data_IF_059101060365
#
_entry.id   IF_059101060365
#
_cell.length_a   1.000
_cell.length_b   1.000
_cell.length_c   1.000
_cell.angle_alpha   90.00
_cell.angle_beta   90.00
_cell.angle_gamma   90.00
#
_symmetry.space_group_name_H-M   'P 1'
#
loop_
_entity.id
_entity.type
_entity.pdbx_description
1 polymer ?
#
# COMPACT_ATOMS: atom_id res chain seq x y z
N UNK A 1 -20.20 -48.63 25.79
CA UNK A 1 -20.75 -47.73 24.40
C UNK A 1 -20.66 -46.05 24.64
N UNK A 2 -21.03 -45.24 26.02
CA UNK A 2 -20.72 -44.30 25.78
C UNK A 2 -19.50 -43.54 26.58
N UNK A 3 -18.45 -44.44 26.90
CA UNK A 3 -17.03 -44.70 26.84
C UNK A 3 -16.25 -44.14 25.67
N UNK A 4 -16.65 -45.12 24.63
CA UNK A 4 -16.47 -45.08 23.20
C UNK A 4 -16.89 -43.99 22.26
N UNK A 5 -17.51 -43.47 22.19
CA UNK A 5 -18.28 -42.55 21.91
C UNK A 5 -17.59 -41.11 22.21
N UNK A 6 -17.05 -40.87 23.84
CA UNK A 6 -16.26 -39.92 23.73
C UNK A 6 -14.81 -39.79 23.66
N UNK A 7 -14.38 -41.73 23.49
CA UNK A 7 -13.18 -41.41 22.75
C UNK A 7 -12.93 -41.05 21.53
N UNK A 8 -14.12 -41.13 20.28
CA UNK A 8 -14.25 -40.68 19.08
C UNK A 8 -14.30 -39.53 19.21
N UNK A 9 -15.26 -38.81 19.87
CA UNK A 9 -15.48 -37.27 20.03
C UNK A 9 -14.26 -36.43 20.36
N UNK A 10 -13.29 -36.61 21.02
CA UNK A 10 -11.93 -36.84 21.32
C UNK A 10 -11.40 -36.62 20.30
N UNK A 11 -10.98 -37.61 19.79
CA UNK A 11 -10.04 -37.89 18.83
C UNK A 11 -10.35 -37.16 17.67
N UNK A 12 -12.08 -37.08 17.25
CA UNK A 12 -12.51 -35.98 16.05
C UNK A 12 -12.33 -34.55 16.36
N UNK A 13 -12.11 -34.04 17.80
CA UNK A 13 -11.92 -32.90 18.18
C UNK A 13 -10.49 -32.66 17.71
N UNK A 14 -9.59 -33.39 18.14
CA UNK A 14 -8.11 -33.37 18.04
C UNK A 14 -7.63 -33.39 16.69
N UNK A 15 -8.36 -33.57 15.21
CA UNK A 15 -8.20 -33.96 14.20
C UNK A 15 -8.71 -32.42 13.53
N UNK A 16 -9.51 -31.77 13.92
CA UNK A 16 -10.17 -30.55 13.23
C UNK A 16 -9.07 -29.40 13.40
N UNK A 17 -7.95 -29.44 12.93
CA UNK A 17 -7.06 -28.29 12.66
C UNK A 17 -7.77 -27.20 11.43
N UNK A 18 -8.52 -26.73 12.07
CA UNK A 18 -8.97 -25.69 11.31
C UNK A 18 -7.60 -24.87 11.13
N UNK A 19 -6.91 -25.28 9.81
CA UNK A 19 -6.01 -23.76 9.08
C UNK A 19 -6.78 -22.95 8.75
N UNK A 20 -6.66 -21.77 9.04
CA UNK A 20 -6.96 -20.33 8.31
C UNK A 20 -6.11 -20.32 7.49
N UNK A 21 -6.13 -20.77 5.67
CA UNK A 21 -5.81 -20.50 4.16
C UNK A 21 -5.45 -19.35 4.30
N UNK A 22 -4.36 -19.00 5.42
CA UNK A 22 -3.11 -17.74 4.99
C UNK A 22 -2.72 -17.16 3.20
N UNK A 23 -2.81 -16.51 2.65
CA UNK A 23 -2.64 -16.51 1.56
C UNK A 23 -3.13 -15.12 0.41
N UNK A 24 -1.72 -14.23 0.05
CA UNK A 24 -1.89 -13.38 -1.18
C UNK A 24 -1.84 -13.93 -2.01
N UNK A 25 -2.68 -14.47 -3.45
CA UNK A 25 -2.52 -15.16 -4.14
C UNK A 25 -2.32 -14.40 -5.69
N UNK A 26 -1.02 -14.94 -6.50
CA UNK A 26 -0.99 -14.21 -7.70
C UNK A 26 -2.29 -14.66 -8.63
N UNK A 27 -2.86 -13.86 -9.26
CA UNK A 27 -3.87 -14.16 -10.12
C UNK A 27 -4.11 -14.55 -11.17
N UNK A 28 -2.73 -14.83 -11.90
CA UNK A 28 -2.38 -15.93 -13.08
C UNK A 28 -1.90 -17.30 -12.46
N UNK A 29 -1.70 -17.61 -11.18
CA UNK A 29 -1.74 -18.81 -10.26
C UNK A 29 -2.96 -19.52 -9.76
N UNK A 30 -3.91 -18.72 -9.53
CA UNK A 30 -5.63 -19.43 -9.23
C UNK A 30 -5.60 -20.40 -9.40
N UNK A 31 -5.76 -20.47 -10.60
CA UNK A 31 -6.32 -21.97 -11.63
C UNK A 31 -5.30 -23.15 -11.04
N UNK A 32 -4.07 -22.96 -10.96
CA UNK A 32 -3.13 -23.49 -10.15
C UNK A 32 -3.13 -24.19 -8.76
N UNK A 33 -3.16 -23.27 -8.38
CA UNK A 33 -2.99 -23.46 -6.88
C UNK A 33 -4.16 -22.97 -6.25
N UNK A 34 -5.15 -22.48 -6.30
CA UNK A 34 -6.29 -22.05 -5.59
C UNK A 34 -7.68 -22.49 -5.55
N UNK A 35 -7.91 -22.64 -7.33
CA UNK A 35 -9.49 -22.71 -7.42
C UNK A 35 -10.21 -23.96 -6.99
N UNK A 36 -9.97 -24.76 -7.18
CA UNK A 36 -10.48 -26.20 -6.53
C UNK A 36 -10.77 -25.84 -5.08
N UNK A 37 -10.01 -25.14 -4.62
CA UNK A 37 -10.30 -25.40 -2.37
C UNK A 37 -11.11 -23.90 -2.32
N UNK A 38 -11.12 -22.95 -3.38
CA UNK A 38 -12.14 -21.86 -3.30
C UNK A 38 -13.39 -22.35 -3.86
N UNK A 39 -13.39 -23.09 -4.49
CA UNK A 39 -14.83 -24.26 -5.32
C UNK A 39 -15.25 -24.98 -3.77
N UNK A 40 -14.75 -25.63 -3.28
CA UNK A 40 -14.83 -26.40 -2.18
C UNK A 40 -15.72 -25.91 -0.85
N UNK A 41 -14.86 -24.17 -0.84
CA UNK A 41 -15.58 -23.08 0.30
C UNK A 41 -16.37 -22.43 -0.56
N UNK A 42 -17.02 -22.70 -1.50
CA UNK A 42 -18.45 -22.01 -2.02
C UNK A 42 -18.35 -21.18 -3.17
N UNK A 43 -16.98 -21.42 -3.35
CA UNK A 43 -17.09 -20.26 -4.85
C UNK A 43 -17.76 -20.75 -6.23
N UNK A 44 -18.59 -20.34 -6.83
CA UNK A 44 -19.34 -20.63 -8.30
C UNK A 44 -18.63 -20.45 -9.51
N UNK A 45 -17.32 -19.27 -9.41
CA UNK A 45 -16.39 -18.88 -10.22
C UNK A 45 -15.84 -20.14 -10.75
N UNK A 46 -15.08 -20.16 -12.13
CA UNK A 46 -14.22 -20.26 -12.45
C UNK A 46 -12.89 -19.64 -12.47
N UNK A 47 -11.64 -20.29 -12.60
CA UNK A 47 -10.23 -19.54 -12.04
C UNK A 47 -10.44 -18.52 -13.49
N UNK A 48 -11.15 -18.74 -14.79
CA UNK A 48 -10.82 -17.82 -16.12
C UNK A 48 -12.05 -16.41 -15.66
N UNK A 49 -13.01 -16.86 -15.18
CA UNK A 49 -13.65 -15.97 -14.87
C UNK A 49 -12.59 -14.72 -13.60
N UNK A 50 -11.88 -15.35 -12.97
CA UNK A 50 -11.44 -14.41 -12.21
C UNK A 50 -10.44 -13.84 -12.57
N UNK A 51 -9.42 -13.91 -13.28
CA UNK A 51 -8.36 -13.30 -14.58
C UNK A 51 -8.05 -14.61 -15.84
N UNK A 52 -8.19 -14.00 -16.81
CA UNK A 52 -7.91 -14.15 -18.36
C UNK A 52 -7.19 -13.02 -19.09
N UNK A 53 -6.13 -13.64 -19.46
CA UNK A 53 -6.26 -12.39 -20.90
C UNK A 53 -6.72 -12.17 -22.08
N UNK A 54 -7.38 -13.48 -22.61
CA UNK A 54 -8.13 -13.74 -23.51
C UNK A 54 -9.93 -13.21 -23.59
N UNK A 55 -10.33 -13.03 -22.34
CA UNK A 55 -11.30 -12.32 -22.17
C UNK A 55 -11.80 -11.34 -21.00
N UNK A 56 -12.66 -10.64 -20.86
CA UNK A 56 -13.26 -10.22 -19.65
C UNK A 56 -13.21 -11.13 -18.63
N UNK A 57 -12.79 -10.35 -17.29
CA UNK A 57 -12.29 -11.36 -16.28
C UNK A 57 -12.85 -9.73 -14.80
N UNK A 58 -12.55 -10.91 -14.18
CA UNK A 58 -12.82 -10.13 -12.55
C UNK A 58 -11.93 -8.72 -12.16
N UNK A 59 -10.72 -9.11 -12.80
CA UNK A 59 -9.71 -8.40 -13.05
C UNK A 59 -10.00 -6.61 -13.52
N UNK A 60 -10.71 -7.21 -14.94
CA UNK A 60 -11.06 -5.91 -15.61
C UNK A 60 -11.78 -4.73 -14.66
N UNK A 61 -12.48 -5.47 -13.73
CA UNK A 61 -13.48 -4.61 -12.83
C UNK A 61 -12.33 -4.03 -11.37
N UNK A 62 -11.54 -4.49 -11.10
CA UNK A 62 -10.63 -4.86 -9.88
C UNK A 62 -9.49 -3.39 -10.16
N UNK A 63 -9.38 -2.18 -9.61
CA UNK A 63 -7.85 -1.69 -10.42
C UNK A 63 -7.35 -0.89 -9.44
N UNK A 64 -6.14 -0.50 -9.27
CA UNK A 64 -5.17 0.39 -8.65
C UNK A 64 -5.69 1.52 -8.53
N UNK A 65 -5.98 2.11 -7.62
CA UNK A 65 -5.79 3.67 -7.40
C UNK A 65 -4.19 4.11 -6.85
N UNK A 66 -4.01 5.32 -7.45
CA UNK A 66 -2.56 6.09 -7.36
C UNK A 66 -1.52 4.90 -6.92
N UNK A 67 -1.47 4.75 -8.63
CA UNK A 67 -0.38 3.51 -8.65
C UNK A 67 -0.32 2.10 -6.92
N UNK A 68 -1.55 1.95 -6.64
CA UNK A 68 -1.72 0.75 -6.18
C UNK A 68 -1.67 0.88 -4.32
N UNK A 69 -1.92 2.37 -3.98
CA UNK A 69 -2.13 2.71 -2.58
C UNK A 69 -3.28 2.54 -1.97
N UNK A 70 -4.41 2.25 -2.79
CA UNK A 70 -5.74 1.48 -2.45
C UNK A 70 -6.03 0.71 -3.73
N UNK A 71 -7.56 -0.10 -3.36
CA UNK A 71 -7.54 -0.37 -4.49
C UNK A 71 -9.45 -0.14 -4.71
N UNK A 72 -9.90 -0.24 -5.66
CA UNK A 72 -11.41 0.46 -6.25
C UNK A 72 -11.64 -0.55 -6.99
N UNK A 73 -13.48 -0.50 -7.30
CA UNK A 73 -13.68 -1.59 -8.18
C UNK A 73 -15.12 -0.57 -9.27
N UNK A 74 -15.06 -0.93 -10.15
CA UNK A 74 -16.14 -0.88 -11.32
C UNK A 74 -17.25 -1.56 -10.80
N UNK A 75 -18.39 -0.70 -10.50
CA UNK A 75 -19.57 -1.00 -9.89
C UNK A 75 -20.62 -0.44 -11.20
N UNK A 76 -20.03 0.49 -12.36
CA UNK A 76 -21.47 0.32 -13.45
C UNK A 76 -20.49 0.86 -14.64
N UNK A 77 -21.32 0.38 -15.86
CA UNK A 77 -20.83 0.72 -17.34
C UNK A 77 -20.30 1.73 -17.51
N UNK A 78 -20.43 2.60 -16.69
CA UNK A 78 -19.90 4.14 -17.16
C UNK A 78 -18.98 4.85 -16.48
N UNK A 79 -18.28 3.65 -15.99
CA UNK A 79 -16.88 3.91 -15.12
C UNK A 79 -17.13 4.65 -13.71
N UNK A 80 -18.04 4.40 -12.91
CA UNK A 80 -18.05 4.92 -11.91
C UNK A 80 -17.64 3.56 -10.68
N UNK A 81 -16.39 3.64 -10.08
CA UNK A 81 -15.85 3.54 -8.97
C UNK A 81 -16.41 3.58 -7.80
N UNK A 82 -16.18 2.45 -6.76
CA UNK A 82 -16.22 2.16 -5.48
C UNK A 82 -15.04 1.96 -4.74
N UNK A 83 -14.91 2.76 -3.62
CA UNK A 83 -13.59 2.77 -3.05
C UNK A 83 -13.91 3.28 -1.68
N UNK A 84 -13.02 3.21 -0.42
CA UNK A 84 -12.96 3.85 0.47
C UNK A 84 -13.03 4.65 1.03
N UNK A 85 -14.02 5.46 1.56
CA UNK A 85 -13.41 6.62 1.86
C UNK A 85 -11.97 7.44 2.40
N UNK A 86 -11.44 6.76 2.89
CA UNK A 86 -10.23 7.25 3.74
C UNK A 86 -9.28 7.12 2.21
N UNK A 87 -9.58 6.03 1.21
CA UNK A 87 -9.00 6.50 0.34
C UNK A 87 -9.38 7.49 -0.69
N UNK A 88 -10.24 8.09 -0.69
CA UNK A 88 -10.66 9.38 -1.48
C UNK A 88 -10.32 10.37 -0.48
N UNK A 89 -9.72 10.74 0.78
CA UNK A 89 -10.31 11.28 1.62
C UNK A 89 -9.30 12.48 1.54
N UNK A 90 -8.17 12.38 1.49
CA UNK A 90 -7.24 13.74 0.18
C UNK A 90 -7.88 14.48 -0.58
N UNK A 91 -8.67 13.88 -1.83
CA UNK A 91 -9.72 14.29 -2.63
C UNK A 91 -10.81 15.50 -1.73
N UNK A 92 -11.42 14.53 -1.34
CA UNK A 92 -12.54 15.22 -0.06
C UNK A 92 -11.85 16.26 0.37
N UNK A 93 -10.60 16.10 1.09
CA UNK A 93 -10.38 17.63 1.96
C UNK A 93 -10.06 18.71 1.05
N UNK A 94 -8.83 18.03 -0.32
CA UNK A 94 -8.48 19.18 -1.28
C UNK A 94 -9.63 20.35 -1.63
N UNK A 95 -11.02 19.31 -1.75
CA UNK A 95 -12.10 20.28 -2.24
C UNK A 95 -12.93 21.08 -1.23
N UNK A 96 -11.99 20.57 -0.01
CA UNK A 96 -12.97 21.47 0.77
C UNK A 96 -12.66 22.75 1.32
N UNK A 97 -13.65 23.61 1.30
CA UNK A 97 -13.03 25.27 2.22
C UNK A 97 -13.78 25.21 3.28
N UNK A 98 -13.84 26.44 4.00
CA UNK A 98 -15.00 26.90 5.70
C UNK A 98 -16.38 27.18 4.90
N UNK A 99 -15.96 27.44 3.88
CA UNK A 99 -17.30 27.53 3.09
C UNK A 99 -18.18 26.55 2.59
N UNK A 100 -17.21 25.37 1.78
CA UNK A 100 -17.91 23.81 1.39
C UNK A 100 -17.36 22.98 2.12
N UNK A 101 -17.51 22.31 3.58
CA UNK A 101 -16.56 21.79 4.07
C UNK A 101 -17.07 19.87 4.07
N UNK A 102 -16.75 19.70 2.35
CA UNK A 102 -16.88 18.36 2.38
C UNK A 102 -16.69 16.84 3.15
N UNK A 103 -15.60 17.27 3.99
CA UNK A 103 -15.34 16.18 5.43
C UNK A 103 -16.47 16.29 6.00
N UNK A 104 -17.01 17.74 6.64
CA UNK A 104 -18.59 17.38 7.28
C UNK A 104 -19.44 16.98 6.89
N UNK A 105 -19.97 17.44 5.49
CA UNK A 105 -21.34 17.73 5.22
C UNK A 105 -21.49 16.41 4.15
N UNK A 106 -20.22 15.50 3.66
CA UNK A 106 -20.03 14.97 2.22
C UNK A 106 -20.21 15.31 0.72
N UNK A 107 -19.93 15.05 0.01
CA UNK A 107 -20.07 15.53 -1.31
C UNK A 107 -21.06 14.82 -2.59
N UNK A 108 -21.85 15.57 -2.86
CA UNK A 108 -22.83 14.30 -4.15
C UNK A 108 -22.86 15.17 -5.34
N UNK A 109 -22.44 14.55 -6.78
CA UNK A 109 -22.48 15.32 -7.40
C UNK A 109 -24.02 14.68 -8.34
N UNK A 110 -24.79 15.43 -8.44
CA UNK A 110 -26.53 15.24 -8.95
C UNK A 110 -26.21 15.30 -10.20
N UNK A 111 -25.33 15.33 -10.50
CA UNK A 111 -25.15 15.46 -12.18
C UNK A 111 -23.73 15.48 -13.00
N UNK A 112 -23.38 14.86 -13.47
CA UNK A 112 -21.93 14.48 -14.01
C UNK A 112 -20.95 16.14 -14.30
N UNK A 113 -21.50 17.03 -14.64
CA UNK A 113 -21.09 18.62 -14.86
C UNK A 113 -20.29 19.06 -13.16
N UNK A 114 -21.31 18.08 -11.92
CA UNK A 114 -21.22 18.68 -10.99
C UNK A 114 -20.31 17.49 -10.47
N UNK A 115 -19.40 16.67 -11.09
CA UNK A 115 -18.47 15.79 -10.75
C UNK A 115 -16.58 16.39 -10.76
N UNK A 116 -16.43 16.35 -9.18
CA UNK A 116 -15.10 16.78 -9.14
C UNK A 116 -13.50 16.61 -9.76
N UNK A 117 -13.08 17.39 -10.22
CA UNK A 117 -11.71 16.52 -11.03
C UNK A 117 -10.42 16.52 -10.08
N UNK A 118 -10.02 15.51 -10.02
CA UNK A 118 -8.29 15.02 -9.06
C UNK A 118 -7.59 15.58 -9.81
N UNK A 119 -6.51 16.51 -9.91
CA UNK A 119 -5.63 16.17 -10.73
C UNK A 119 -4.02 15.94 -9.94
N UNK A 120 -3.84 14.56 -10.46
CA UNK A 120 -2.58 13.41 -9.74
C UNK A 120 -3.24 12.35 -9.29
N UNK A 121 -4.42 12.08 -9.69
CA UNK A 121 -5.53 11.13 -8.54
C UNK A 121 -5.60 10.04 -10.47
N UNK A 122 -5.10 9.06 -9.76
CA UNK A 122 -4.95 7.58 -10.99
C UNK A 122 -5.34 6.49 -10.90
N UNK A 123 -6.19 5.75 -11.97
CA UNK A 123 -6.55 4.66 -11.88
C UNK A 123 -5.85 3.54 -12.96
N UNK A 124 -5.59 2.15 -12.61
CA UNK A 124 -4.28 1.41 -13.26
C UNK A 124 -5.29 0.53 -13.27
N UNK A 125 -4.72 0.20 -14.59
CA UNK A 125 -5.62 -1.46 -14.79
C UNK A 125 -4.47 -2.46 -14.74
N UNK A 126 -4.23 -3.47 -14.13
CA UNK A 126 -3.36 -4.73 -14.87
C UNK A 126 -3.97 -5.47 -16.14
N UNK A 127 -3.39 -5.09 -16.74
CA UNK A 127 -3.57 -5.67 -18.43
C UNK A 127 -3.03 -6.90 -18.40
N UNK A 128 -1.75 -7.56 -18.26
CA UNK A 128 -1.64 -8.65 -18.00
C UNK A 128 -0.26 -8.96 -17.26
N UNK A 129 0.16 -10.08 -16.35
CA UNK A 129 1.28 -10.11 -15.68
C UNK A 129 2.08 -11.44 -16.38
N UNK A 130 3.05 -11.54 -16.60
CA UNK A 130 4.10 -12.34 -17.19
C UNK A 130 5.45 -12.92 -16.44
N UNK A 131 5.83 -14.06 -16.09
CA UNK A 131 6.65 -15.22 -15.48
C UNK A 131 7.60 -14.61 -16.38
N UNK A 132 8.63 -14.12 -16.36
CA UNK A 132 9.88 -13.29 -16.99
C UNK A 132 11.08 -13.67 -15.80
N UNK A 133 11.47 -14.61 -15.13
CA UNK A 133 12.55 -14.85 -14.21
C UNK A 133 13.78 -15.67 -14.66
N UNK A 134 13.56 -16.74 -15.91
CA UNK A 134 14.10 -16.63 -16.85
C UNK A 134 15.32 -16.33 -17.57
N UNK A 135 14.58 -15.20 -18.10
CA UNK A 135 15.34 -14.13 -18.50
C UNK A 135 16.10 -12.82 -18.08
N UNK A 136 16.50 -13.11 -16.90
CA UNK A 136 16.63 -12.23 -15.37
C UNK A 136 17.49 -13.06 -15.09
N UNK A 137 17.54 -14.26 -14.60
CA UNK A 137 18.17 -15.50 -13.71
C UNK A 137 19.37 -16.25 -14.88
N UNK A 138 18.95 -16.43 -15.90
CA UNK A 138 20.22 -16.76 -16.79
C UNK A 138 21.31 -15.51 -17.31
N UNK A 139 21.30 -14.25 -17.16
CA UNK A 139 21.89 -12.86 -16.68
C UNK A 139 22.74 -12.90 -15.78
N UNK A 140 22.51 -13.90 -14.45
CA UNK A 140 23.09 -13.70 -13.16
C UNK A 140 24.54 -14.86 -12.56
N UNK A 141 25.24 -14.33 -11.79
CA UNK A 141 26.42 -15.03 -11.14
C UNK A 141 26.51 -15.23 -10.39
N UNK A 142 26.85 -15.95 -9.24
CA UNK A 142 26.86 -16.49 -7.96
C UNK A 142 27.89 -15.66 -7.42
N UNK A 143 28.68 -15.40 -7.99
CA UNK A 143 30.15 -14.22 -7.86
C UNK A 143 30.57 -12.85 -8.33
N UNK A 144 29.00 -12.36 -8.66
CA UNK A 144 28.86 -11.25 -8.85
C UNK A 144 28.69 -10.12 -7.34
N UNK A 145 29.00 -9.26 -7.32
CA UNK A 145 29.13 -8.25 -5.74
C UNK A 145 27.40 -7.59 -5.65
N UNK A 146 26.70 -7.42 -4.56
CA UNK A 146 25.14 -7.18 -4.93
C UNK A 146 25.09 -5.98 -5.86
N UNK A 147 25.81 -4.93 -5.85
CA UNK A 147 26.15 -3.48 -6.55
C UNK A 147 25.99 -4.48 -8.38
N UNK A 148 26.61 -4.94 -8.97
CA UNK A 148 26.97 -5.23 -10.09
C UNK A 148 25.34 -6.58 -10.15
N UNK A 149 24.73 -7.48 -9.50
CA UNK A 149 23.83 -8.28 -9.42
C UNK A 149 22.38 -7.40 -9.63
N UNK A 150 22.25 -6.10 -9.10
CA UNK A 150 21.26 -5.07 -8.94
C UNK A 150 21.12 -4.14 -10.44
N UNK A 151 22.49 -3.73 -10.55
CA UNK A 151 22.18 -3.15 -12.16
C UNK A 151 22.29 -4.34 -12.99
N UNK A 152 22.57 -5.71 -13.10
CA UNK A 152 22.05 -6.12 -14.00
C UNK A 152 20.90 -6.80 -13.92
N UNK A 153 20.53 -6.65 -12.94
CA UNK A 153 18.68 -7.38 -13.10
C UNK A 153 18.17 -5.46 -13.59
N UNK A 154 18.37 -4.64 -13.32
CA UNK A 154 18.01 -3.81 -13.46
C UNK A 154 17.73 -3.11 -15.01
N UNK A 155 19.18 -3.41 -15.71
CA UNK A 155 19.24 -3.31 -16.88
C UNK A 155 18.65 -4.33 -18.28
N UNK A 156 18.51 -5.69 -17.37
CA UNK A 156 17.40 -6.30 -18.18
C UNK A 156 16.14 -6.52 -17.92
N UNK A 157 15.32 -5.93 -16.88
CA UNK A 157 14.02 -5.64 -16.06
C UNK A 157 13.33 -4.65 -17.12
N UNK A 158 14.20 -3.45 -17.35
CA UNK A 158 14.25 -2.25 -17.93
C UNK A 158 14.28 -2.25 -20.28
N UNK A 159 15.12 -3.75 -20.23
CA UNK A 159 14.83 -3.64 -21.28
C UNK A 159 13.70 -4.88 -21.84
N UNK A 160 13.31 -5.71 -21.08
CA UNK A 160 11.87 -6.44 -20.88
C UNK A 160 10.76 -5.27 -20.87
N UNK A 161 10.84 -4.67 -20.33
CA UNK A 161 9.47 -3.51 -19.96
C UNK A 161 9.45 -2.84 -21.31
N UNK A 162 10.74 -2.26 -21.81
CA UNK A 162 10.64 -0.89 -22.64
C UNK A 162 10.16 -2.15 -23.73
N UNK A 163 10.27 -3.32 -24.07
CA UNK A 163 9.49 -4.18 -25.17
C UNK A 163 8.06 -4.30 -25.22
N UNK A 164 7.79 -4.35 -23.82
CA UNK A 164 6.33 -4.33 -23.80
C UNK A 164 5.72 -3.16 -23.64
N UNK A 165 6.15 -2.03 -23.31
CA UNK A 165 5.69 -0.30 -23.65
C UNK A 165 5.08 -0.25 -24.67
N UNK A 166 4.06 0.33 -24.53
CA UNK A 166 2.94 0.41 -26.38
C UNK A 166 2.57 2.12 -26.28
N UNK A 167 3.01 2.91 -27.34
CA UNK A 167 2.62 4.09 -27.28
C UNK A 167 0.95 4.46 -27.48
N UNK A 168 0.80 3.36 -28.69
CA UNK A 168 -0.58 3.17 -29.20
C UNK A 168 -1.78 3.23 -28.12
N UNK A 169 -1.73 2.09 -27.11
CA UNK A 169 -2.68 1.41 -26.50
C UNK A 169 -1.69 2.50 -24.78
N UNK A 170 -0.97 3.24 -24.80
CA UNK A 170 -0.70 3.94 -23.71
C UNK A 170 -0.10 3.16 -22.68
N UNK A 171 0.19 1.53 -22.76
CA UNK A 171 0.57 0.66 -21.81
C UNK A 171 2.25 1.02 -21.37
N UNK A 172 2.17 0.90 -20.08
CA UNK A 172 2.92 1.04 -19.25
C UNK A 172 3.48 -0.25 -18.85
N UNK A 173 4.74 -0.66 -18.68
CA UNK A 173 5.36 -2.19 -18.45
C UNK A 173 6.76 -2.03 -17.34
N UNK A 174 6.54 -2.37 -16.29
CA UNK A 174 7.48 -2.58 -15.34
C UNK A 174 7.69 -4.00 -14.97
N UNK A 175 9.24 -4.48 -14.38
CA UNK A 175 9.43 -5.85 -14.06
C UNK A 175 9.30 -5.75 -12.61
N UNK A 176 8.69 -6.27 -11.85
CA UNK A 176 8.93 -6.52 -10.14
C UNK A 176 9.55 -7.62 -9.54
N UNK A 177 10.24 -7.61 -8.82
CA UNK A 177 10.89 -8.87 -8.12
C UNK A 177 9.33 -9.53 -7.05
N UNK A 178 9.43 -10.70 -6.97
CA UNK A 178 8.83 -11.45 -5.78
C UNK A 178 9.51 -12.52 -5.31
N UNK A 179 9.40 -12.91 -3.98
CA UNK A 179 10.14 -13.48 -2.74
C UNK A 179 11.58 -13.01 -2.87
N UNK A 180 11.73 -12.09 -2.40
CA UNK A 180 13.17 -11.56 -2.29
C UNK A 180 13.82 -12.05 -3.61
N UNK A 181 14.01 -11.67 -4.67
CA UNK A 181 14.91 -11.04 -5.86
C UNK A 181 14.66 -12.78 -6.40
N UNK A 182 13.70 -13.98 -5.84
CA UNK A 182 13.81 -15.56 -6.42
C UNK A 182 12.94 -15.52 -7.78
N UNK A 183 11.84 -14.45 -7.97
CA UNK A 183 11.04 -14.82 -9.26
C UNK A 183 11.29 -13.02 -9.31
N UNK A 184 10.71 -12.86 -10.92
CA UNK A 184 10.51 -12.32 -11.11
C UNK A 184 9.70 -11.71 -12.18
N UNK A 185 8.48 -10.82 -12.31
CA UNK A 185 7.51 -10.68 -13.10
C UNK A 185 7.20 -9.31 -13.59
N UNK A 186 6.57 -9.75 -15.32
CA UNK A 186 6.51 -8.61 -16.09
C UNK A 186 4.88 -7.83 -15.86
N UNK A 187 4.69 -6.50 -15.28
CA UNK A 187 3.37 -6.10 -14.58
C UNK A 187 3.38 -5.41 -15.93
N UNK A 188 2.01 -5.33 -17.11
CA UNK A 188 1.43 -4.81 -17.97
C UNK A 188 0.81 -3.77 -17.69
N UNK A 189 0.51 -2.49 -17.59
CA UNK A 189 -0.74 -1.57 -17.19
C UNK A 189 -0.95 -0.57 -18.18
N UNK A 190 -2.40 0.05 -17.08
CA UNK A 190 -2.82 1.27 -18.68
C UNK A 190 -3.68 2.05 -17.34
N UNK A 191 -3.08 3.07 -17.63
CA UNK A 191 -3.19 3.98 -16.40
C UNK A 191 -4.45 5.63 -17.12
N UNK A 192 -5.30 5.43 -16.19
CA UNK A 192 -6.26 6.27 -16.45
C UNK A 192 -6.00 7.85 -15.58
N UNK A 193 -5.86 8.75 -16.10
CA UNK A 193 -5.71 10.50 -15.41
C UNK A 193 -6.97 11.32 -14.97
N UNK A 194 -8.15 11.29 -15.62
CA UNK A 194 -9.15 12.25 -15.55
C UNK A 194 -9.93 10.85 -14.62
N UNK A 195 -9.63 11.25 -13.18
CA UNK A 195 -10.91 10.74 -11.85
C UNK A 195 -11.35 11.71 -11.23
N UNK A 196 -12.64 11.99 -11.10
CA UNK A 196 -13.54 13.03 -10.62
C UNK A 196 -14.11 12.14 -9.47
N UNK A 197 -14.26 12.56 -8.26
CA UNK A 197 -15.34 12.97 -6.81
C UNK A 197 -16.96 12.48 -7.69
N UNK A 198 -17.77 11.76 -7.47
CA UNK A 198 -18.66 11.83 -7.39
C UNK A 198 -19.67 12.04 -6.54
N UNK A 199 -19.28 11.11 -5.04
CA UNK A 199 -19.56 11.24 -4.03
C UNK A 199 -19.07 10.33 -2.90
N UNK A 200 -19.04 11.25 -1.50
CA UNK A 200 -18.82 10.81 -0.32
C UNK A 200 -19.49 11.20 0.84
N UNK A 201 -20.07 10.17 1.99
CA UNK A 201 -20.50 10.47 2.86
C UNK A 201 -19.69 11.13 4.06
N UNK A 202 -20.88 12.07 4.76
CA UNK A 202 -19.74 13.05 5.98
C UNK A 202 -19.02 12.11 6.42
N UNK A 203 -17.96 12.25 6.82
CA UNK A 203 -16.84 11.81 7.65
C UNK A 203 -17.60 11.35 9.09
N UNK A 204 -18.68 11.90 9.82
CA UNK A 204 -19.25 10.83 10.32
C UNK A 204 -19.39 9.84 10.47
N UNK A 205 -20.01 8.93 8.86
CA UNK A 205 -20.55 7.91 8.18
C UNK A 205 -18.98 7.15 7.79
N UNK A 206 -18.67 7.93 7.18
CA UNK A 206 -16.68 7.57 6.48
C UNK A 206 -16.35 7.32 7.66
N UNK A 207 -16.09 7.99 8.21
CA UNK A 207 -15.33 8.20 9.67
C UNK A 207 -15.86 7.47 10.82
N UNK A 208 -16.70 6.92 11.00
CA UNK A 208 -17.37 7.25 12.01
C UNK A 208 -16.60 6.19 13.44
N UNK A 209 -16.88 7.17 14.62
CA UNK A 209 -15.60 6.36 15.88
C UNK A 209 -14.47 6.76 15.15
N UNK A 210 -13.91 7.36 14.48
CA UNK A 210 -12.50 8.54 14.10
C UNK A 210 -11.61 7.06 14.50
N UNK A 211 -10.67 7.70 15.64
CA UNK A 211 -9.26 7.25 15.54
C UNK A 211 -10.11 5.96 16.57
N UNK A 212 -10.58 6.04 17.35
CA UNK A 212 -10.84 5.16 18.70
C UNK A 212 -11.15 3.83 17.87
N UNK A 213 -12.36 4.19 17.13
CA UNK A 213 -12.93 2.50 16.83
C UNK A 213 -11.72 2.05 15.17
N UNK A 214 -10.44 2.81 14.89
CA UNK A 214 -9.46 2.10 13.99
C UNK A 214 -8.67 0.85 14.57
N UNK A 215 -9.04 0.37 13.96
CA UNK A 215 -8.44 -1.07 13.75
C UNK A 215 -8.91 -2.04 15.08
N UNK A 216 -10.66 -1.52 15.26
CA UNK A 216 -11.31 -2.73 16.33
C UNK A 216 -12.53 -3.03 15.45
N UNK A 217 -13.02 -4.12 16.24
CA UNK A 217 -14.21 -4.59 15.88
C UNK A 217 -15.04 -4.75 17.21
N UNK A 218 -16.17 -4.36 17.79
CA UNK A 218 -16.83 -4.50 16.41
C UNK A 218 -17.22 -2.81 15.73
N UNK A 219 -17.47 -3.11 14.39
CA UNK A 219 -17.16 -1.34 13.29
C UNK A 219 -18.93 -1.15 13.08
N UNK A 220 -18.66 -0.24 12.79
CA UNK A 220 -20.10 0.38 12.44
C UNK A 220 -19.74 1.77 11.49
N UNK A 221 -18.49 1.56 10.56
CA UNK A 221 -18.16 2.73 9.86
C UNK A 221 -18.53 2.55 8.37
N UNK A 222 -19.42 3.49 7.95
CA UNK A 222 -19.74 3.56 6.26
C UNK A 222 -18.20 3.86 5.47
N UNK A 223 -17.38 3.09 5.54
CA UNK A 223 -15.74 3.33 4.89
C UNK A 223 -16.20 3.50 3.09
N UNK A 224 -16.83 4.11 2.51
CA UNK A 224 -16.97 4.26 1.10
C UNK A 224 -16.69 5.68 0.85
N UNK A 225 -16.14 5.94 -0.31
CA UNK A 225 -16.38 6.85 -1.45
C UNK A 225 -16.51 6.36 -2.98
N UNK A 226 -17.05 7.62 -3.69
CA UNK A 226 -17.79 7.29 -5.26
C UNK A 226 -16.67 7.94 -6.33
N UNK A 227 -15.90 7.65 -6.94
CA UNK A 227 -15.48 8.40 -8.42
C UNK A 227 -16.15 7.75 -9.48
N UNK A 228 -15.53 8.64 -10.68
CA UNK A 228 -15.60 8.23 -11.92
C UNK A 228 -14.28 8.40 -12.41
N UNK A 229 -14.40 7.48 -13.20
CA UNK A 229 -13.14 7.50 -14.70
C UNK A 229 -13.50 8.24 -16.03
N UNK A 230 -13.03 9.18 -16.49
CA UNK A 230 -13.13 9.44 -17.57
C UNK A 230 -12.14 9.30 -18.49
N UNK A 231 -12.28 9.38 -19.74
CA UNK A 231 -11.32 9.14 -20.86
C UNK A 231 -11.62 10.02 -22.38
N UNK A 232 -10.48 10.31 -22.91
CA UNK A 232 -10.61 10.49 -24.04
C UNK A 232 -11.60 9.99 -25.05
N UNK A 233 -12.54 10.71 -26.21
CA UNK A 233 -13.79 10.23 -26.73
C UNK A 233 -13.06 9.13 -27.33
N UNK A 234 -12.09 8.36 -27.90
CA UNK A 234 -11.07 7.06 -28.79
C UNK A 234 -11.50 6.29 -27.94
N UNK A 235 -11.55 6.76 -26.28
CA UNK A 235 -11.74 5.49 -25.23
C UNK A 235 -9.90 5.39 -24.42
N UNK A 236 -8.85 6.24 -25.06
CA UNK A 236 -7.70 6.05 -24.36
C UNK A 236 -7.46 6.90 -23.11
N UNK A 237 -6.51 6.74 -22.46
CA UNK A 237 -6.38 7.34 -21.46
C UNK A 237 -5.67 9.33 -21.69
N UNK A 238 -6.38 9.58 -20.97
CA UNK A 238 -6.22 11.27 -21.17
C UNK A 238 -6.40 12.03 -20.02
N UNK A 239 -5.51 13.38 -19.88
CA UNK A 239 -5.53 14.54 -18.52
C UNK A 239 -6.98 14.78 -18.62
N UNK A 240 -7.10 15.31 -17.45
CA UNK A 240 -8.29 16.09 -17.70
C UNK A 240 -9.01 16.89 -18.70
N UNK A 241 -9.89 16.90 -19.52
CA UNK A 241 -10.41 17.70 -20.30
C UNK A 241 -12.29 18.03 -20.10
N UNK A 242 -12.63 18.94 -19.77
CA UNK A 242 -14.10 19.20 -20.17
C UNK A 242 -14.86 18.18 -20.96
N UNK A 243 -14.20 17.77 -22.58
CA UNK A 243 -14.49 17.11 -23.49
C UNK A 243 -14.77 15.52 -23.57
N UNK A 244 -13.83 14.98 -22.10
CA UNK A 244 -13.57 13.50 -21.65
C UNK A 244 -15.05 13.03 -21.65
N UNK A 245 -15.14 11.80 -21.80
CA UNK A 245 -16.12 11.01 -21.46
C UNK A 245 -15.84 10.00 -20.71
N UNK A 246 -17.21 9.26 -20.07
CA UNK A 246 -17.14 8.53 -18.73
C UNK A 246 -16.40 7.10 -19.68
N UNK A 247 -15.44 6.45 -19.05
CA UNK A 247 -14.82 5.23 -19.41
C UNK A 247 -15.78 4.06 -18.98
N UNK A 248 -15.90 3.67 -20.33
CA UNK A 248 -17.01 2.20 -20.24
C UNK A 248 -15.92 0.92 -19.95
N UNK A 249 -15.92 0.39 -18.96
CA UNK A 249 -15.15 -0.56 -18.13
C UNK A 249 -15.34 -1.40 -18.85
N UNK A 250 -14.47 -3.13 -19.35
CA UNK A 250 -14.72 -4.10 -20.06
C UNK A 250 -15.47 -4.69 -19.15
N UNK A 251 -15.74 -4.99 -17.65
CA UNK A 251 -16.67 -5.03 -16.94
C UNK A 251 -16.48 -4.13 -15.37
N UNK A 252 -18.00 -4.60 -14.75
CA UNK A 252 -18.29 -3.88 -13.31
C UNK A 252 -19.12 -5.02 -12.72
N UNK A 253 -18.88 -4.55 -10.94
CA UNK A 253 -19.54 -5.41 -10.23
C UNK A 253 -20.95 -5.61 -10.23
N UNK A 254 -21.78 -6.43 -9.97
CA UNK A 254 -22.83 -6.21 -9.76
C UNK A 254 -23.15 -6.20 -7.91
N UNK A 255 -23.90 -5.42 -7.64
CA UNK A 255 -24.37 -5.35 -6.29
C UNK A 255 -25.07 -6.09 -5.78
N UNK A 256 -24.45 -7.17 -5.02
CA UNK A 256 -25.89 -7.85 -4.21
C UNK A 256 -26.79 -7.30 -3.24
N UNK A 257 -28.09 -7.25 -3.43
CA UNK A 257 -28.99 -6.89 -2.42
C UNK A 257 -29.67 -8.02 -1.13
N UNK A 258 -29.00 -9.05 -1.30
CA UNK A 258 -29.35 -9.96 -0.95
C UNK A 258 -28.91 -10.33 0.62
N UNK A 259 -27.95 -9.48 1.26
CA UNK A 259 -27.20 -9.43 2.56
C UNK A 259 -25.99 -10.76 2.39
N UNK A 260 -25.16 -10.50 3.45
CA UNK A 260 -24.31 -11.66 3.66
C UNK A 260 -24.06 -12.36 4.77
N UNK A 261 -24.38 -13.77 4.86
CA UNK A 261 -24.46 -14.42 6.08
C UNK A 261 -23.51 -14.95 6.83
N UNK A 262 -23.29 -15.29 7.83
CA UNK A 262 -22.01 -16.21 8.36
C UNK A 262 -21.63 -17.73 7.63
N UNK A 263 -20.79 -17.71 7.13
CA UNK A 263 -20.54 -18.85 6.17
C UNK A 263 -20.38 -18.84 4.80
N UNK A 264 -20.89 -17.60 4.54
CA UNK A 264 -21.04 -17.37 2.86
C UNK A 264 -19.47 -17.45 2.28
N UNK A 265 -19.42 -17.80 1.37
CA UNK A 265 -17.97 -17.26 0.99
C UNK A 265 -17.74 -15.86 0.47
N UNK A 266 -16.31 -15.81 0.47
CA UNK A 266 -16.04 -14.58 0.31
C UNK A 266 -14.71 -14.06 0.07
N UNK A 267 -14.41 -13.49 -1.41
CA UNK A 267 -12.69 -13.40 -1.77
C UNK A 267 -12.64 -12.04 -2.03
N UNK A 268 -11.26 -11.86 -1.64
CA UNK A 268 -11.03 -10.17 -1.95
C UNK A 268 -10.11 -10.35 -2.83
N UNK A 269 -9.95 -9.60 -4.29
CA UNK A 269 -9.12 -8.73 -4.86
C UNK A 269 -8.35 -7.22 -4.75
N UNK A 270 -7.02 -7.57 -4.86
CA UNK A 270 -6.52 -5.61 -4.79
C UNK A 270 -5.16 -5.87 -4.83
N UNK A 271 -4.48 -4.61 -4.57
CA UNK A 271 -3.40 -4.08 -4.47
C UNK A 271 -2.74 -3.62 -3.07
N UNK A 272 -2.27 -5.19 -2.28
CA UNK A 272 -1.96 -5.58 -1.46
C UNK A 272 0.01 -4.51 -1.20
N UNK A 273 0.11 -3.71 -0.76
CA UNK A 273 1.30 -2.76 -0.87
C UNK A 273 2.73 -3.39 -0.51
N UNK A 274 2.77 -4.13 1.03
CA UNK A 274 4.03 -4.76 1.40
C UNK A 274 3.54 -6.04 2.80
N UNK A 275 3.94 -7.42 2.52
CA UNK A 275 3.72 -7.89 3.60
C UNK A 275 5.43 -8.45 3.78
N UNK A 276 5.87 -8.71 5.19
CA UNK A 276 6.99 -9.27 5.96
C UNK A 276 6.74 -10.60 6.61
N UNK A 277 6.27 -11.54 5.56
CA UNK A 277 5.89 -12.74 6.19
C UNK A 277 6.68 -13.54 6.82
N UNK A 278 8.01 -13.73 5.73
CA UNK A 278 8.94 -14.30 6.00
C UNK A 278 10.29 -13.79 6.80
N UNK A 279 9.53 -12.53 7.29
CA UNK A 279 10.96 -12.38 8.43
C UNK A 279 11.36 -13.36 9.00
N UNK A 280 12.76 -13.32 8.93
CA UNK A 280 13.41 -14.11 10.26
C UNK A 280 13.19 -13.32 12.38
N UNK A 281 13.18 -13.97 13.05
CA UNK A 281 12.62 -13.93 14.55
C UNK A 281 13.83 -12.54 14.61
N UNK A 282 14.95 -12.56 14.59
CA UNK A 282 15.65 -11.02 14.73
C UNK A 282 14.71 -9.61 14.06
N UNK A 283 14.30 -9.87 12.97
CA UNK A 283 13.44 -9.10 12.54
C UNK A 283 11.79 -8.62 12.69
N UNK A 284 11.65 -9.57 13.37
CA UNK A 284 10.36 -9.38 14.38
C UNK A 284 10.88 -8.76 15.71
N UNK A 285 12.36 -9.16 16.55
CA UNK A 285 12.65 -8.27 17.47
C UNK A 285 13.01 -7.04 17.27
N UNK A 286 13.52 -6.44 16.21
CA UNK A 286 13.82 -4.87 15.49
C UNK A 286 12.87 -4.55 15.36
N UNK A 287 11.38 -4.69 14.66
CA UNK A 287 10.19 -4.04 14.90
C UNK A 287 10.02 -3.82 15.96
N UNK A 288 9.54 -5.01 17.04
CA UNK A 288 9.02 -4.65 18.44
C UNK A 288 9.82 -3.92 19.46
N UNK A 289 10.99 -4.00 18.99
CA UNK A 289 11.84 -3.14 19.99
C UNK A 289 12.61 -1.76 19.71
N UNK A 290 12.65 -1.91 18.22
CA UNK A 290 13.06 -0.40 17.86
C UNK A 290 12.09 0.44 16.88
N UNK A 291 11.46 -0.49 15.89
CA UNK A 291 11.18 0.75 14.99
C UNK A 291 9.39 0.60 15.49
N UNK A 292 8.64 0.11 16.32
CA UNK A 292 7.55 0.10 16.39
C UNK A 292 7.61 1.07 17.72
N UNK A 293 8.15 1.11 18.89
CA UNK A 293 8.24 1.82 20.11
C UNK A 293 8.88 3.49 19.67
N UNK A 294 9.91 3.43 18.50
CA UNK A 294 10.15 4.97 18.13
C UNK A 294 8.71 5.66 17.47
N UNK A 295 8.33 5.05 16.19
CA UNK A 295 7.25 5.28 15.89
C UNK A 295 6.12 6.03 17.01
N UNK A 296 5.51 5.18 17.86
CA UNK A 296 4.68 5.22 18.79
C UNK A 296 5.23 6.69 19.48
N UNK A 297 6.29 6.86 20.19
CA UNK A 297 6.42 7.61 20.96
C UNK A 297 6.50 9.13 20.29
N UNK A 298 7.29 9.03 18.72
CA UNK A 298 7.04 10.64 17.79
C UNK A 298 5.82 10.55 17.58
N UNK A 299 5.09 9.35 16.66
CA UNK A 299 4.05 10.27 16.35
C UNK A 299 2.87 10.38 17.52
N UNK A 300 2.67 9.49 18.43
CA UNK A 300 1.74 10.22 19.61
C UNK A 300 2.07 11.46 20.24
N UNK A 301 3.42 12.10 20.21
CA UNK A 301 3.52 13.44 20.67
C UNK A 301 3.25 14.50 19.96
N UNK A 302 3.60 14.03 18.17
CA UNK A 302 3.19 14.86 17.01
C UNK A 302 2.24 15.35 16.98
N UNK A 303 0.71 13.71 16.84
CA UNK A 303 -0.34 13.69 16.90
C UNK A 303 -1.11 14.41 17.88
N UNK A 304 -0.59 14.74 19.47
CA UNK A 304 -1.43 15.11 20.47
C UNK A 304 -0.95 16.94 20.03
N UNK A 305 0.10 17.22 19.63
CA UNK A 305 -0.04 18.91 18.96
C UNK A 305 -0.72 18.63 18.20
N UNK A 306 -0.92 18.43 16.84
CA UNK A 306 -1.55 18.65 15.77
C UNK A 306 -3.05 18.59 16.51
N UNK A 307 -3.27 17.54 17.18
CA UNK A 307 -4.84 17.48 17.87
C UNK A 307 -5.48 18.63 18.45
N UNK A 308 -4.42 19.32 19.20
CA UNK A 308 -4.89 20.76 19.96
C UNK A 308 -5.22 21.55 19.08
N UNK A 309 -4.27 22.33 18.14
CA UNK A 309 -4.60 22.67 17.47
C UNK A 309 -5.59 23.04 16.40
N UNK A 310 -5.82 21.76 16.08
CA UNK A 310 -7.23 21.43 14.65
C UNK A 310 -8.26 21.40 15.88
N UNK A 311 -8.38 21.16 16.63
CA UNK A 311 -9.77 21.73 17.91
C UNK A 311 -9.93 23.26 17.75
N UNK A 312 -8.74 23.67 18.26
CA UNK A 312 -8.52 25.08 18.30
C UNK A 312 -9.37 26.53 17.16
N UNK A 313 -9.06 25.92 16.02
CA UNK A 313 -8.98 26.42 14.44
C UNK A 313 -9.72 25.29 12.93
N UNK A 314 -10.71 25.68 13.32
CA UNK A 314 -11.43 25.08 11.98
C UNK A 314 -10.75 25.05 10.59
N UNK A 315 -9.93 26.25 10.63
CA UNK A 315 -9.01 26.21 9.11
C UNK A 315 -7.98 25.04 9.01
N UNK A 316 -7.13 25.19 10.71
CA UNK A 316 -6.45 24.29 10.72
C UNK A 316 -7.11 22.76 10.67
N UNK A 317 -8.22 22.84 10.79
CA UNK A 317 -8.62 20.98 11.19
C UNK A 317 -9.18 20.59 9.99
N UNK A 318 -9.12 21.56 8.56
CA UNK A 318 -9.17 21.32 7.17
C UNK A 318 -7.95 20.49 6.91
N UNK A 319 -6.53 22.19 7.06
CA UNK A 319 -5.27 21.72 6.34
C UNK A 319 -4.77 20.14 7.16
N UNK A 320 -5.28 20.35 8.22
CA UNK A 320 -4.62 18.84 8.62
C UNK A 320 -5.33 17.86 8.90
N UNK A 321 -6.74 17.64 8.46
CA UNK A 321 -7.09 16.24 8.50
C UNK A 321 -6.65 14.99 7.55
N UNK A 322 -6.17 15.18 6.40
CA UNK A 322 -5.27 14.09 5.72
C UNK A 322 -4.32 13.72 6.77
N UNK A 323 -3.00 14.82 6.79
CA UNK A 323 -1.81 14.57 7.76
C UNK A 323 -2.04 13.27 8.52
N UNK A 324 -2.87 13.83 9.69
CA UNK A 324 -3.45 13.64 10.96
C UNK A 324 -4.01 12.35 10.62
N UNK A 325 -5.20 11.84 10.09
CA UNK A 325 -5.51 10.64 9.61
C UNK A 325 -4.33 9.58 9.08
N UNK A 326 -3.43 9.78 8.19
CA UNK A 326 -2.22 9.11 7.71
C UNK A 326 -1.66 8.85 8.78
N UNK A 327 -1.03 9.60 9.52
CA UNK A 327 -0.05 9.53 10.77
C UNK A 327 -0.69 8.77 12.15
N UNK A 328 -2.47 9.28 12.12
CA UNK A 328 -2.79 8.18 13.39
C UNK A 328 -2.86 6.74 12.84
N UNK A 329 -3.29 6.32 11.41
CA UNK A 329 -3.28 5.20 11.33
C UNK A 329 -2.11 4.24 11.74
N UNK A 330 -1.01 4.71 10.90
CA UNK A 330 0.26 3.71 11.74
C UNK A 330 0.87 4.23 12.98
N UNK A 331 0.47 5.11 13.87
CA UNK A 331 0.44 4.84 15.20
C UNK A 331 -0.35 3.84 15.73
N UNK A 332 -1.28 3.96 15.51
CA UNK A 332 -2.66 2.58 16.10
C UNK A 332 -2.21 1.53 15.52
N UNK A 333 -1.61 1.33 14.62
CA UNK A 333 -1.04 -0.28 13.57
C UNK A 333 -0.12 -0.41 14.68
N UNK A 334 0.87 0.41 14.80
CA UNK A 334 2.20 -0.38 15.40
C UNK A 334 1.57 -0.31 17.30
N UNK A 335 0.71 0.23 17.58
CA UNK A 335 0.21 -0.54 19.03
C UNK A 335 -0.68 -1.96 18.97
N UNK A 336 -0.83 -1.93 17.68
CA UNK A 336 -1.63 -2.76 17.40
C UNK A 336 -0.75 -4.08 16.90
N UNK A 337 0.11 -3.90 16.44
CA UNK A 337 1.29 -4.87 16.05
C UNK A 337 2.48 -5.08 17.46
N UNK A 338 2.24 -4.15 18.51
CA UNK A 338 3.00 -4.35 19.59
C UNK A 338 1.96 -5.25 20.93
N UNK A 339 0.75 -5.07 20.82
CA UNK A 339 -0.31 -5.73 21.47
C UNK A 339 -0.05 -7.38 20.75
N UNK A 340 -0.18 -7.76 19.44
CA UNK A 340 0.17 -9.01 18.77
C UNK A 340 1.65 -9.43 19.08
N UNK A 341 2.31 -8.86 19.38
CA UNK A 341 3.84 -9.21 20.22
C UNK A 341 3.67 -10.05 21.28
N UNK A 342 2.88 -9.49 21.71
CA UNK A 342 3.22 -9.71 23.53
C UNK A 342 1.35 -10.67 23.83
N UNK A 343 0.97 -11.24 22.63
CA UNK A 343 -0.71 -12.15 22.62
C UNK A 343 -0.06 -13.45 22.51
N UNK A 344 1.03 -13.39 21.16
CA UNK A 344 1.01 -14.31 20.26
C UNK A 344 2.56 -14.67 20.30
N UNK A 345 2.81 -16.17 19.95
CA UNK A 345 3.71 -17.02 20.70
C UNK A 345 4.57 -16.80 19.19
N UNK A 346 4.58 -15.17 18.49
CA UNK A 346 5.42 -14.92 17.31
C UNK A 346 6.74 -15.49 16.91
N UNK A 347 7.63 -14.77 17.81
CA UNK A 347 9.34 -14.68 18.21
C UNK A 347 9.30 -16.79 18.13
N UNK A 348 8.98 -17.02 18.68
CA UNK A 348 9.05 -18.52 19.38
C UNK A 348 8.78 -19.50 18.18
N UNK A 349 7.48 -19.17 16.83
CA UNK A 349 7.32 -20.21 15.92
C UNK A 349 8.07 -19.76 15.09
N UNK A 350 8.53 -18.54 14.97
CA UNK A 350 9.75 -18.20 13.65
C UNK A 350 10.74 -18.92 14.23
N UNK A 351 11.27 -19.19 15.46
CA UNK A 351 12.85 -19.60 16.05
C UNK A 351 12.46 -21.39 15.62
N UNK A 352 11.52 -21.57 15.90
CA UNK A 352 11.24 -22.85 15.70
C UNK A 352 11.19 -23.27 14.38
N UNK A 353 10.87 -22.53 13.02
CA UNK A 353 10.68 -22.43 11.83
C UNK A 353 12.43 -22.66 11.66
N UNK A 354 13.42 -21.94 11.98
CA UNK A 354 14.42 -21.51 12.01
C UNK A 354 15.47 -22.90 12.08
N UNK A 355 15.18 -23.54 12.67
CA UNK A 355 15.96 -24.49 13.40
C UNK A 355 14.93 -25.77 12.79
N UNK A 356 14.19 -25.61 12.15
CA UNK A 356 14.01 -26.47 11.42
C UNK A 356 14.85 -26.50 9.98
N UNK A 357 14.79 -25.19 9.83
CA UNK A 357 15.21 -25.30 8.05
C UNK A 357 17.09 -25.07 8.46
N UNK A 358 17.65 -24.87 10.04
CA UNK A 358 18.48 -25.57 9.81
C UNK A 358 19.26 -27.21 10.05
N UNK A 359 18.05 -27.61 10.57
CA UNK A 359 18.04 -29.08 10.58
C UNK A 359 18.08 -29.61 9.36
N UNK A 360 17.08 -29.33 8.25
CA UNK A 360 16.86 -29.54 6.98
C UNK A 360 18.21 -28.91 6.30
N UNK A 361 18.73 -28.30 6.55
CA UNK A 361 20.29 -27.70 5.71
C UNK A 361 21.23 -28.62 5.98
N UNK A 362 21.34 -29.27 7.12
CA UNK A 362 22.49 -29.75 7.82
C UNK A 362 22.41 -31.33 7.49
N UNK A 363 20.97 -31.68 6.78
CA UNK A 363 21.01 -33.04 7.12
C UNK A 363 21.40 -33.31 5.02
N UNK A 364 21.93 -32.22 4.64
CA UNK A 364 22.59 -32.59 2.76
C UNK A 364 24.11 -31.49 2.60
N UNK A 365 24.85 -32.28 2.42
CA UNK A 365 26.22 -31.69 2.04
C UNK A 365 26.35 -30.72 1.41
N UNK A 366 24.96 -30.31 0.14
CA UNK A 366 25.31 -29.54 -0.75
C UNK A 366 24.38 -28.57 -0.16
N UNK A 367 22.78 -28.66 0.57
CA UNK A 367 22.60 -28.27 0.91
C UNK A 367 23.35 -26.63 2.23
N UNK A 368 24.40 -27.45 3.04
CA UNK A 368 24.84 -27.24 3.57
C UNK A 368 26.28 -25.82 2.89
N UNK A 369 26.42 -26.31 1.80
CA UNK A 369 27.24 -25.83 1.83
C UNK A 369 26.97 -24.79 0.46
N UNK A 370 26.09 -24.46 0.61
CA UNK A 370 24.45 -23.39 -0.36
C UNK A 370 24.25 -22.73 0.67
N UNK A 371 23.70 -23.11 1.92
CA UNK A 371 22.55 -22.32 2.66
C UNK A 371 23.15 -22.46 4.60
N UNK A 372 24.14 -23.25 4.38
CA UNK A 372 25.03 -23.15 6.08
C UNK A 372 24.96 -22.16 6.77
N UNK A 373 25.45 -20.67 6.00
CA UNK A 373 26.16 -19.41 7.05
C UNK A 373 24.77 -18.46 6.59
N UNK A 374 23.48 -18.89 6.26
CA UNK A 374 22.51 -17.95 5.44
C UNK A 374 22.10 -17.23 6.76
N UNK A 375 21.72 -18.07 8.14
CA UNK A 375 20.70 -17.62 9.08
C UNK A 375 22.09 -16.63 9.98
N UNK A 376 23.55 -17.20 10.22
CA UNK A 376 24.18 -16.59 10.98
C UNK A 376 24.56 -14.87 10.37
N UNK A 377 24.58 -14.94 8.85
CA UNK A 377 24.82 -13.68 8.16
C UNK A 377 23.49 -13.04 8.37
N UNK A 378 22.58 -13.13 8.08
CA UNK A 378 21.15 -12.71 8.87
C UNK A 378 21.37 -12.24 10.16
N UNK A 379 21.67 -13.04 10.73
CA UNK A 379 21.76 -12.55 12.27
C UNK A 379 22.77 -11.19 12.77
N UNK A 380 23.84 -11.38 12.15
CA UNK A 380 24.98 -10.74 12.12
C UNK A 380 24.60 -9.33 11.83
N UNK A 381 23.99 -9.44 10.48
CA UNK A 381 23.45 -7.97 10.05
C UNK A 381 22.17 -7.31 10.96
N UNK A 382 21.80 -8.46 11.85
CA UNK A 382 20.55 -7.50 12.60
C UNK A 382 21.08 -6.85 13.53
N UNK A 383 22.78 -7.67 14.32
CA UNK A 383 22.61 -7.62 15.57
C UNK A 383 23.48 -6.33 15.59
N UNK A 384 24.52 -6.23 14.19
CA UNK A 384 25.11 -5.06 13.79
C UNK A 384 24.82 -3.66 13.35
N UNK A 385 23.57 -3.86 13.50
CA UNK A 385 22.98 -2.54 12.52
C UNK A 385 21.66 -2.09 13.88
N UNK A 386 21.80 -2.63 14.99
CA UNK A 386 20.64 -1.88 16.06
C UNK A 386 20.48 -0.37 16.13
N UNK A 387 21.57 0.11 16.26
CA UNK A 387 22.30 1.55 16.31
C UNK A 387 21.74 2.93 15.62
N UNK A 388 21.99 1.91 14.03
CA UNK A 388 22.21 2.50 13.16
C UNK A 388 20.35 2.54 12.73
N UNK A 389 19.83 1.86 12.61
CA UNK A 389 18.25 1.64 12.70
C UNK A 389 17.67 2.26 13.65
N UNK A 390 17.95 2.41 14.76
CA UNK A 390 17.45 3.48 15.88
C UNK A 390 17.39 5.08 15.32
N UNK A 391 18.94 5.26 15.01
CA UNK A 391 18.87 6.80 14.55
C UNK A 391 18.36 7.31 13.62
N UNK A 392 18.27 5.92 12.72
CA UNK A 392 17.14 5.96 11.25
C UNK A 392 15.80 6.88 11.31
N UNK A 393 15.85 5.47 12.51
CA UNK A 393 13.97 5.40 12.76
C UNK A 393 13.46 7.38 13.63
N UNK A 394 14.18 7.55 14.14
CA UNK A 394 14.18 9.00 14.87
C UNK A 394 14.53 9.97 14.08
N UNK A 395 15.50 9.83 12.88
CA UNK A 395 16.04 10.93 11.79
C UNK A 395 14.26 10.68 11.05
N UNK A 396 13.93 9.90 10.61
CA UNK A 396 12.34 10.00 9.21
C UNK A 396 11.77 10.06 10.21
N UNK A 397 10.93 9.36 11.52
CA UNK A 397 9.89 9.69 12.03
C UNK A 397 9.83 11.19 12.97
N UNK A 398 11.08 11.83 12.97
CA UNK A 398 11.20 12.88 13.88
C UNK A 398 11.37 13.94 12.88
N UNK A 399 12.64 13.94 12.11
CA UNK A 399 12.75 14.83 11.05
C UNK A 399 12.05 15.48 10.23
N UNK A 400 12.27 13.91 9.07
CA UNK A 400 11.99 14.16 7.65
C UNK A 400 10.33 14.04 7.78
N UNK A 401 9.44 13.04 8.34
CA UNK A 401 8.54 13.08 8.46
C UNK A 401 7.41 13.79 9.40
N UNK A 402 8.30 14.28 10.58
CA UNK A 402 7.75 15.15 11.72
C UNK A 402 7.44 16.72 11.40
N UNK A 403 8.84 17.01 10.92
CA UNK A 403 8.98 18.95 10.75
C UNK A 403 8.33 18.64 8.61
N UNK A 404 7.37 19.44 8.87
CA UNK A 404 6.61 19.86 7.49
C UNK A 404 7.70 20.58 6.18
N UNK A 405 8.27 21.40 7.29
CA UNK A 405 9.04 22.62 6.49
C UNK A 405 10.54 21.78 5.66
N UNK A 406 10.88 20.73 7.15
CA UNK A 406 12.03 19.62 6.46
C UNK A 406 11.45 18.73 5.48
N UNK A 407 10.37 18.17 5.39
CA UNK A 407 10.09 17.65 4.31
C UNK A 407 10.49 18.06 3.23
N UNK A 408 9.50 19.05 2.84
CA UNK A 408 9.62 20.28 1.94
C UNK A 408 10.37 20.50 1.67
N UNK A 409 11.84 20.74 2.04
CA UNK A 409 13.53 21.16 2.14
C UNK A 409 13.98 19.99 0.84
N UNK A 410 13.69 18.91 1.40
CA UNK A 410 13.63 17.68 0.82
C UNK A 410 13.09 17.81 -1.12
N UNK A 411 12.21 18.28 -1.44
CA UNK A 411 12.08 18.44 -2.62
C UNK A 411 13.09 19.81 -3.55
N UNK A 412 13.28 20.69 -2.77
CA UNK A 412 13.75 21.79 -2.92
C UNK A 412 15.43 20.89 -3.48
N UNK A 413 15.70 19.87 -2.38
CA UNK A 413 16.85 19.89 -2.43
C UNK A 413 17.36 19.52 -3.64
N UNK A 414 16.97 18.64 -4.76
CA UNK A 414 17.07 18.01 -5.91
C UNK A 414 17.17 19.20 -6.77
N UNK A 415 16.55 20.47 -6.52
CA UNK A 415 16.85 21.97 -7.25
C UNK A 415 18.42 22.31 -6.87
N UNK A 416 18.65 21.90 -6.01
CA UNK A 416 20.14 22.72 -4.82
C UNK A 416 21.18 21.44 -5.90
N UNK A 417 20.76 20.61 -5.51
CA UNK A 417 21.84 19.70 -5.95
C UNK A 417 22.40 19.82 -7.70
N UNK A 418 20.96 19.81 -8.50
CA UNK A 418 21.01 20.46 -9.89
C UNK A 418 22.03 21.30 -10.31
N UNK A 419 21.56 22.43 -9.41
CA UNK A 419 22.51 23.91 -9.69
C UNK A 419 23.97 23.64 -9.33
N UNK A 420 24.45 22.59 -8.08
CA UNK A 420 25.43 22.72 -7.39
C UNK A 420 26.60 21.87 -8.08
N UNK A 421 25.74 20.63 -8.71
CA UNK A 421 26.59 19.33 -9.05
C UNK A 421 25.94 18.84 -10.23
N UNK A 422 24.90 19.32 -11.34
CA UNK A 422 24.90 19.10 -12.48
C UNK A 422 25.44 19.27 -13.67
N UNK A 423 26.36 18.33 -14.08
CA UNK A 423 26.75 18.64 -15.79
C UNK A 423 25.57 18.91 -16.67
N UNK A 424 25.28 19.87 -17.56
CA UNK A 424 24.07 20.70 -17.63
C UNK A 424 22.99 20.57 -17.25
N UNK A 425 23.05 21.30 -16.04
CA UNK A 425 22.35 22.12 -15.00
C UNK A 425 21.25 22.62 -15.61
N UNK A 426 21.29 23.57 -16.50
CA UNK A 426 19.96 24.69 -16.46
C UNK A 426 18.88 23.94 -17.04
N UNK A 427 18.53 22.83 -17.67
CA UNK A 427 17.25 22.38 -18.38
C UNK A 427 16.91 21.90 -17.17
N UNK A 428 17.35 20.70 -16.50
CA UNK A 428 17.04 20.07 -14.74
C UNK A 428 16.73 21.13 -14.30
N UNK A 429 17.56 22.13 -13.77
CA UNK A 429 17.54 22.86 -12.49
C UNK A 429 15.73 23.64 -13.17
N UNK A 430 15.48 24.11 -14.80
CA UNK A 430 14.57 24.83 -14.87
C UNK A 430 13.21 23.84 -14.44
N UNK A 431 13.50 22.54 -14.73
CA UNK A 431 11.93 21.34 -14.76
C UNK A 431 11.87 21.18 -13.16
N UNK A 432 12.93 21.17 -12.46
CA UNK A 432 12.88 21.12 -11.20
C UNK A 432 12.23 22.70 -10.21
N UNK A 433 12.62 23.76 -10.51
CA UNK A 433 12.02 25.00 -10.35
C UNK A 433 10.66 24.87 -11.00
N UNK A 434 10.06 24.54 -11.90
CA UNK A 434 9.11 24.69 -12.21
C UNK A 434 7.72 23.59 -11.75
N UNK A 435 8.75 22.67 -11.24
CA UNK A 435 7.42 21.24 -10.44
C UNK A 435 7.53 22.26 -8.86
N UNK A 436 8.41 22.57 -8.29
CA UNK A 436 8.83 23.24 -6.80
C UNK A 436 7.44 24.47 -7.42
N UNK A 437 7.49 25.20 -7.83
CA UNK A 437 6.04 26.23 -8.13
C UNK A 437 5.01 25.26 -8.18
N UNK A 438 5.13 24.49 -9.00
CA UNK A 438 3.52 23.64 -9.28
C UNK A 438 3.08 23.23 -7.71
N UNK A 439 3.75 22.64 -7.14
CA UNK A 439 3.83 21.83 -6.27
C UNK A 439 4.13 22.84 -4.38
N UNK A 440 4.15 23.97 -4.35
CA UNK A 440 4.57 25.31 -3.54
C UNK A 440 2.97 25.24 -3.29
N UNK A 441 1.93 25.71 -3.67
CA UNK A 441 0.61 26.14 -4.10
C UNK A 441 -0.03 24.97 -2.94
N UNK A 442 0.17 23.48 -3.57
CA UNK A 442 -0.18 22.36 -2.65
C UNK A 442 0.33 22.04 -1.32
N UNK A 443 1.85 21.90 -1.07
CA UNK A 443 2.10 22.38 0.39
C UNK A 443 1.37 23.10 0.98
N UNK A 444 1.53 24.55 0.71
CA UNK A 444 1.46 25.85 1.78
C UNK A 444 -0.33 25.99 1.96
N UNK A 445 -1.37 25.17 0.87
CA UNK A 445 -2.36 25.45 1.43
C UNK A 445 -2.48 24.54 2.54
N UNK A 446 -2.06 23.83 2.89
CA UNK A 446 -2.39 22.78 3.71
C UNK A 446 -0.96 23.07 4.99
N UNK A 447 -0.33 23.79 5.19
CA UNK A 447 1.27 24.12 5.81
C UNK A 447 0.54 25.44 7.18
N UNK A 448 0.32 25.19 8.01
CA UNK A 448 0.84 26.23 9.35
C UNK A 448 2.00 26.14 10.07
N UNK A 449 2.26 27.28 9.53
CA UNK A 449 3.73 27.89 10.60
C UNK A 449 3.73 27.73 11.97
N UNK A 450 2.76 28.00 12.44
CA UNK A 450 2.55 27.80 14.14
C UNK A 450 2.48 26.73 15.04
N UNK A 451 1.80 25.83 14.13
CA UNK A 451 1.90 24.42 14.58
C UNK A 451 2.46 23.32 14.25
N UNK A 452 3.17 23.39 12.96
CA UNK A 452 4.58 23.21 12.60
C UNK A 452 5.63 23.94 13.40
N UNK A 453 5.90 24.80 13.98
CA UNK A 453 6.74 25.63 14.50
C UNK A 453 6.87 24.41 16.04
N UNK A 454 5.45 24.12 16.40
CA UNK A 454 5.34 23.84 17.58
C UNK A 454 5.93 22.05 17.66
N UNK A 455 5.46 21.41 16.40
CA UNK A 455 5.92 20.35 16.26
C UNK A 455 7.51 20.29 16.20
N UNK A 456 8.46 20.92 15.76
CA UNK A 456 9.27 20.63 14.91
C UNK A 456 10.35 20.62 16.70
N UNK A 457 9.82 21.91 17.19
CA UNK A 457 10.55 22.35 18.84
C UNK A 457 10.53 20.91 19.49
N UNK A 458 9.49 19.73 19.24
CA UNK A 458 9.37 18.57 20.18
C UNK A 458 10.08 17.63 19.38
N UNK A 459 10.11 18.10 18.38
CA UNK A 459 10.38 16.84 17.16
C UNK A 459 12.22 17.00 17.35
N UNK A 460 12.59 18.18 17.32
CA UNK A 460 14.21 18.65 16.82
C UNK A 460 14.58 17.79 18.87
N UNK A 461 14.09 18.26 19.72
CA UNK A 461 14.40 17.59 21.11
C UNK A 461 14.28 16.21 21.22
N UNK A 462 12.96 15.43 20.82
CA UNK A 462 13.08 14.08 20.69
C UNK A 462 13.89 13.39 19.86
N UNK A 463 14.90 14.24 19.14
CA UNK A 463 15.77 13.71 18.19
C UNK A 463 17.21 13.57 18.86
N UNK A 464 17.03 14.94 19.32
CA UNK A 464 18.73 15.27 20.41
C UNK A 464 18.83 14.16 21.30
N UNK A 465 17.53 13.86 22.52
CA UNK A 465 17.31 13.17 23.41
C UNK A 465 17.99 11.49 23.07
N UNK A 466 17.53 11.35 22.08
CA UNK A 466 17.74 9.93 21.78
C UNK A 466 18.35 9.27 20.52
N UNK A 467 19.52 10.63 19.79
CA UNK A 467 20.62 10.14 18.48
C UNK A 467 21.50 10.92 18.94
#
# INVERSE_FOLDING_TARGET
>A
MKKLFLFLALIISLSLRLFADEGMWLLPLVERLNIAKMQQLGLKLSAEDIYSINHSSLKDAVVALDHGMCTAEFISAEGLLLTNHHCGFSEIQAHSTLEHDYLTNGFWAMTRDQELPNPGKTVTFLIRMEDVSDRILSGLTYDMTEEERSKKIKDISDKIAKEATDSVNKYEAKVESFFEGNKFYLLVYQTFKDVRLVGAPPSSIGKFGGDTDNWMWPRHTGDFSLFRVYCAPDGSPAEYSPNNVPLKPKKFLPVSIKGVHKGDYTMIMGYPGRTDRYLPSWGILETQQITNPVRIKVRGMKLDIWQRDMNADPKIRLQYADKYATSSNYYKYSIGQQRGFRLLPLIGERQALEKDFSEWVAADPERKARYGNALQLIRDAYDGRKEYVQASQYLMEALYNGIEILEYSLVIDKLYMALRFGKDSAARAKTYADEIRKDAHKFYKDFNLETDKKTATAMLKLFYDNV
#
